data_IF_588215858294
#
_entry.id   IF_588215858294
#
_cell.length_a   1.000
_cell.length_b   1.000
_cell.length_c   1.000
_cell.angle_alpha   90.00
_cell.angle_beta   90.00
_cell.angle_gamma   90.00
#
_symmetry.space_group_name_H-M   'P 1'
#
loop_
_entity.id
_entity.type
_entity.pdbx_description
1 polymer ?
#
# COMPACT_ATOMS: atom_id res chain seq x y z
N UNK A 1 0.58 -16.18 -4.98
CA UNK A 1 1.01 -14.65 -3.79
C UNK A 1 -0.17 -13.44 -4.02
N UNK A 2 -0.74 -13.11 -2.91
CA UNK A 2 -1.51 -11.96 -2.69
C UNK A 2 -0.53 -11.01 -2.02
N UNK A 3 -0.28 -10.06 -2.70
CA UNK A 3 0.14 -8.70 -1.82
C UNK A 3 -1.18 -7.48 -1.26
N UNK A 4 -1.07 -6.83 -0.38
CA UNK A 4 -1.82 -5.47 -0.03
C UNK A 4 -0.77 -4.70 0.18
N UNK A 5 -1.20 -3.56 -0.85
CA UNK A 5 -0.47 -2.11 -0.50
C UNK A 5 -1.27 -1.13 -0.12
N UNK A 6 -0.81 -0.44 1.16
CA UNK A 6 -1.35 0.81 1.76
C UNK A 6 -1.00 2.01 1.31
N UNK A 7 -2.00 2.37 1.99
CA UNK A 7 -1.22 4.15 1.45
C UNK A 7 -1.89 5.01 2.80
N UNK A 8 -1.32 4.95 3.92
CA UNK A 8 -1.50 5.53 5.19
C UNK A 8 -2.19 7.33 5.32
N UNK A 9 -3.24 7.49 5.93
CA UNK A 9 -4.00 8.65 5.71
C UNK A 9 -5.17 8.22 6.87
N UNK A 10 -5.04 9.11 7.96
CA UNK A 10 -6.59 8.99 8.58
C UNK A 10 -7.76 9.29 8.45
N UNK A 11 -7.78 10.17 7.34
CA UNK A 11 -9.23 11.07 6.74
C UNK A 11 -9.16 10.15 5.45
N UNK A 12 -8.38 9.65 4.99
CA UNK A 12 -8.56 8.23 3.68
C UNK A 12 -7.36 7.63 3.91
N UNK A 13 -7.62 6.32 4.12
CA UNK A 13 -6.16 5.24 4.29
C UNK A 13 -6.47 4.49 2.65
N UNK A 14 -5.46 4.60 1.62
CA UNK A 14 -6.03 4.11 0.32
C UNK A 14 -5.25 2.70 0.32
N UNK A 15 -5.86 1.29 0.08
CA UNK A 15 -5.77 0.15 -0.23
C UNK A 15 -5.63 -0.62 -1.45
N UNK A 16 -4.78 -1.55 -1.65
CA UNK A 16 -5.13 -2.47 -3.07
C UNK A 16 -4.15 -3.74 -2.85
N UNK A 17 -5.13 -4.60 -2.89
CA UNK A 17 -5.08 -6.08 -2.86
C UNK A 17 -4.74 -6.50 -4.54
N UNK A 18 -3.84 -7.27 -4.49
CA UNK A 18 -3.76 -7.90 -6.03
C UNK A 18 -2.48 -9.60 -6.30
N UNK A 19 -3.25 -10.31 -7.19
CA UNK A 19 -2.54 -11.75 -6.81
C UNK A 19 -1.88 -11.59 -8.15
N UNK A 20 0.00 -12.62 -7.53
CA UNK A 20 1.10 -12.12 -8.78
C UNK A 20 0.63 -13.79 -9.03
N UNK A 21 0.38 -14.27 -10.27
CA UNK A 21 0.01 -15.80 -11.15
C UNK A 21 2.06 -15.55 -12.08
N UNK A 22 2.78 -16.39 -11.19
CA UNK A 22 4.46 -15.66 -12.40
C UNK A 22 4.65 -14.04 -12.68
N UNK A 23 4.75 -14.06 -13.63
CA UNK A 23 4.83 -12.59 -14.48
C UNK A 23 3.43 -11.92 -14.33
N UNK A 24 2.34 -12.60 -14.65
CA UNK A 24 1.09 -11.73 -14.41
C UNK A 24 0.98 -11.41 -13.07
N UNK A 25 0.22 -10.16 -12.90
CA UNK A 25 -0.08 -9.19 -12.04
C UNK A 25 -1.79 -9.34 -12.19
N UNK A 26 -2.92 -9.57 -11.35
CA UNK A 26 -4.58 -9.62 -11.19
C UNK A 26 -4.85 -8.33 -10.43
N UNK A 27 -5.56 -7.92 -10.84
CA UNK A 27 -6.03 -6.74 -9.22
C UNK A 27 -7.07 -7.30 -9.10
N UNK A 28 -7.66 -7.76 -8.00
CA UNK A 28 -8.46 -8.52 -6.91
C UNK A 28 -9.15 -7.68 -6.69
N UNK A 29 -9.17 -6.70 -5.55
CA UNK A 29 -9.71 -5.30 -5.10
C UNK A 29 -9.12 -4.18 -4.85
N UNK A 30 -9.85 -2.61 -5.09
CA UNK A 30 -8.67 -1.23 -4.06
C UNK A 30 -9.55 -0.70 -3.68
N UNK A 31 -9.30 -0.02 -3.12
CA UNK A 31 -10.19 1.42 -2.14
C UNK A 31 -9.83 2.04 -1.54
N UNK A 32 -10.71 2.77 -0.31
CA UNK A 32 -10.56 3.68 1.12
C UNK A 32 -11.19 2.76 1.88
N UNK A 33 -10.20 2.51 3.34
CA UNK A 33 -11.14 3.11 4.37
C UNK A 33 -11.15 4.49 4.69
N UNK A 34 -12.06 4.99 5.10
CA UNK A 34 -12.40 6.59 5.03
C UNK A 34 -12.86 6.95 6.83
N UNK A 35 -12.32 7.97 7.07
CA UNK A 35 -13.28 8.29 8.33
C UNK A 35 -13.55 10.06 8.28
N UNK A 36 -14.43 10.36 9.27
CA UNK A 36 -15.28 11.47 9.35
C UNK A 36 -14.51 12.41 10.04
N UNK A 37 -14.13 13.69 9.92
CA UNK A 37 -13.92 15.00 10.79
C UNK A 37 -14.91 14.77 11.83
N UNK A 38 -16.31 14.50 12.05
CA UNK A 38 -16.98 14.24 13.11
C UNK A 38 -16.68 13.52 13.96
N UNK A 39 -16.22 12.70 14.49
CA UNK A 39 -15.39 11.65 15.48
C UNK A 39 -14.20 12.37 15.43
N UNK A 40 -14.12 11.56 17.05
CA UNK A 40 -12.15 12.70 17.78
C UNK A 40 -11.44 11.87 17.03
N UNK A 41 -10.02 12.09 17.10
CA UNK A 41 -9.00 11.94 16.50
C UNK A 41 -8.78 9.87 17.08
N UNK A 42 -9.13 9.88 18.38
CA UNK A 42 -8.93 8.71 18.69
C UNK A 42 -9.85 7.45 18.11
N UNK A 43 -11.11 8.18 17.99
CA UNK A 43 -12.57 6.80 17.47
C UNK A 43 -12.01 7.07 15.50
N UNK A 44 -11.82 7.93 15.18
CA UNK A 44 -10.94 7.47 14.09
C UNK A 44 -9.72 6.59 14.14
N UNK A 45 -8.95 6.45 14.63
CA UNK A 45 -8.16 5.34 14.48
C UNK A 45 -8.80 4.00 15.33
N UNK A 46 -9.76 4.09 15.79
CA UNK A 46 -10.26 2.97 15.67
C UNK A 46 -11.10 2.34 14.28
N UNK A 47 -11.79 3.32 13.86
CA UNK A 47 -12.30 3.15 12.76
C UNK A 47 -11.45 2.24 11.65
N UNK A 48 -10.37 3.55 11.35
CA UNK A 48 -9.20 2.72 10.69
C UNK A 48 -8.70 1.46 11.30
N UNK A 49 -8.56 1.21 12.54
CA UNK A 49 -8.30 -0.37 13.15
C UNK A 49 -8.80 -1.52 12.65
N UNK A 50 -10.70 -1.02 12.67
CA UNK A 50 -11.61 -2.05 12.77
C UNK A 50 -11.46 -2.01 10.60
N UNK A 51 -11.44 -1.40 10.32
CA UNK A 51 -11.52 -1.33 8.68
C UNK A 51 -10.69 -2.43 7.80
N UNK A 52 -9.16 -2.13 8.62
CA UNK A 52 -8.15 -2.67 8.07
C UNK A 52 -8.27 -4.13 8.60
N UNK A 53 -8.42 -4.75 9.61
CA UNK A 53 -9.11 -5.87 10.20
C UNK A 53 -9.51 -6.72 8.88
N UNK A 54 -10.82 -6.30 9.08
CA UNK A 54 -11.64 -6.59 8.23
C UNK A 54 -11.46 -7.05 6.83
N UNK A 55 -10.74 -6.31 6.19
CA UNK A 55 -9.53 -6.05 4.74
C UNK A 55 -8.45 -7.59 4.55
N UNK A 56 -8.10 -7.34 5.74
CA UNK A 56 -7.06 -8.48 6.60
C UNK A 56 -7.88 -10.09 6.26
N UNK A 57 -9.32 -9.94 6.99
CA UNK A 57 -9.96 -11.40 7.31
C UNK A 57 -10.20 -11.77 6.17
N UNK A 58 -11.28 -10.50 4.82
CA UNK A 58 -11.38 -10.78 3.66
C UNK A 58 -10.64 -11.42 2.50
N UNK A 59 -9.70 -10.48 2.45
CA UNK A 59 -8.86 -11.02 1.69
C UNK A 59 -7.57 -11.65 1.90
N UNK A 60 -6.85 -11.87 3.21
CA UNK A 60 -5.70 -12.48 3.46
C UNK A 60 -4.51 -12.99 2.71
N UNK A 61 -4.21 -11.38 2.73
CA UNK A 61 -3.02 -11.12 1.42
C UNK A 61 -1.47 -11.62 2.59
N UNK A 62 -0.45 -12.44 1.72
CA UNK A 62 0.56 -13.16 1.98
C UNK A 62 1.73 -11.58 2.73
N UNK A 63 1.24 -10.61 2.46
CA UNK A 63 2.18 -9.43 2.28
C UNK A 63 1.63 -8.56 2.41
N UNK A 64 2.39 -7.28 3.39
CA UNK A 64 1.47 -5.91 3.27
C UNK A 64 3.01 -5.16 3.04
N UNK A 65 2.60 -4.17 1.61
CA UNK A 65 3.59 -3.09 1.47
C UNK A 65 2.84 -1.78 1.89
N UNK A 66 4.28 -0.95 2.69
CA UNK A 66 3.06 0.47 3.48
C UNK A 66 4.68 1.52 2.99
N UNK A 67 4.00 2.75 2.72
CA UNK A 67 5.39 4.03 2.83
C UNK A 67 5.86 4.00 3.99
N UNK A 68 7.26 3.99 3.73
CA UNK A 68 7.62 4.95 4.75
C UNK A 68 7.70 6.03 4.96
N UNK A 69 7.64 6.75 6.33
CA UNK A 69 7.40 7.79 6.60
C UNK A 69 9.51 8.92 6.27
N UNK A 70 9.05 9.96 5.67
CA UNK A 70 10.28 11.00 5.44
C UNK A 70 9.76 11.93 5.84
N UNK A 71 9.44 12.54 7.19
CA UNK A 71 9.76 13.83 7.71
C UNK A 71 10.47 15.05 7.25
N UNK A 72 9.14 15.70 6.25
CA UNK A 72 9.59 17.21 5.54
C UNK A 72 8.71 17.79 5.80
N UNK A 73 8.86 18.82 6.37
CA UNK A 73 8.84 20.25 6.55
C UNK A 73 7.07 20.33 7.17
N UNK A 74 6.14 19.59 6.94
CA UNK A 74 4.82 19.87 8.01
C UNK A 74 4.76 18.64 8.93
N UNK A 75 5.31 19.19 10.40
CA UNK A 75 4.91 18.26 11.57
C UNK A 75 3.71 18.38 12.07
N UNK A 76 2.57 18.74 11.59
CA UNK A 76 1.28 18.63 12.03
C UNK A 76 0.64 17.20 11.02
N UNK A 77 0.94 17.12 9.75
CA UNK A 77 0.63 16.32 9.42
C UNK A 77 1.13 15.16 9.21
N UNK A 78 2.31 14.87 9.76
CA UNK A 78 3.72 13.81 10.19
C UNK A 78 3.29 13.15 11.07
N UNK A 79 2.88 13.80 12.24
CA UNK A 79 1.47 13.04 13.40
C UNK A 79 0.46 12.40 13.07
N UNK A 80 -0.33 12.89 12.18
CA UNK A 80 -1.40 12.53 11.79
C UNK A 80 -1.41 11.42 10.89
N UNK A 81 -0.16 11.22 9.51
CA UNK A 81 -0.13 10.41 9.14
C UNK A 81 0.66 9.39 10.16
N UNK A 82 1.41 9.29 10.41
CA UNK A 82 2.09 8.46 11.35
C UNK A 82 1.67 7.62 12.84
N UNK A 83 0.30 8.26 13.12
CA UNK A 83 -0.59 7.54 13.98
C UNK A 83 -1.57 6.30 12.53
N UNK A 84 -1.85 6.75 11.83
CA UNK A 84 -2.53 5.83 11.07
C UNK A 84 -1.33 4.82 10.43
N UNK A 85 -0.09 5.24 10.34
CA UNK A 85 0.68 4.07 9.65
C UNK A 85 1.20 3.23 11.19
N UNK A 86 1.12 3.59 12.72
CA UNK A 86 1.04 2.93 13.21
C UNK A 86 -0.13 1.71 13.88
N UNK A 87 -0.82 2.48 13.72
CA UNK A 87 -2.57 1.04 12.99
C UNK A 87 -2.30 0.43 12.38
N UNK A 88 -1.85 0.30 11.01
CA UNK A 88 -1.41 -0.29 9.92
C UNK A 88 -0.14 -0.78 10.42
N UNK A 89 0.64 -1.21 11.08
CA UNK A 89 1.64 -1.29 11.55
C UNK A 89 1.33 -2.83 12.72
N UNK A 90 0.60 -2.37 13.74
CA UNK A 90 -0.36 -3.30 14.75
C UNK A 90 -0.98 -3.96 14.09
N UNK A 91 -2.03 -3.60 13.41
CA UNK A 91 -3.10 -4.81 12.72
C UNK A 91 -2.55 -5.69 12.00
N UNK A 92 -1.66 -5.36 10.56
CA UNK A 92 -0.51 -6.15 10.50
C UNK A 92 0.19 -7.65 11.20
N UNK A 93 0.61 -6.62 12.45
CA UNK A 93 1.58 -7.84 12.92
C UNK A 93 0.51 -8.52 14.20
N UNK A 94 -0.51 -8.06 14.32
CA UNK A 94 -1.46 -8.79 15.06
C UNK A 94 -2.04 -9.79 14.31
N UNK A 95 -2.54 -10.16 13.05
CA UNK A 95 -3.07 -10.51 12.16
C UNK A 95 -2.02 -11.85 11.72
N UNK A 96 -0.51 -11.44 11.83
CA UNK A 96 0.59 -12.13 11.07
C UNK A 96 1.32 -12.38 9.75
N UNK A 97 0.97 -10.83 9.75
CA UNK A 97 0.91 -10.92 8.54
C UNK A 97 2.13 -9.81 7.81
N UNK A 98 3.27 -10.10 7.26
CA UNK A 98 4.85 -9.65 6.83
C UNK A 98 4.60 -8.44 6.24
N UNK A 99 5.28 -7.45 6.99
CA UNK A 99 5.12 -6.11 6.07
C UNK A 99 6.76 -5.73 5.72
N UNK A 100 6.29 -5.31 4.44
CA UNK A 100 7.42 -4.47 4.00
C UNK A 100 6.86 -2.92 3.33
N UNK A 101 8.44 -2.07 4.00
CA UNK A 101 8.44 -0.62 3.90
C UNK A 101 9.45 -0.05 2.67
N UNK A 102 8.54 0.50 1.90
CA UNK A 102 9.17 1.51 0.65
C UNK A 102 9.44 2.93 0.80
N UNK A 103 10.31 3.14 0.51
CA UNK A 103 10.26 5.12 -0.18
C UNK A 103 9.57 5.11 -1.28
N UNK A 104 8.81 6.54 -1.41
CA UNK A 104 8.14 6.97 -2.83
C UNK A 104 9.03 6.92 -4.12
N UNK A 105 10.75 6.79 -3.52
CA UNK A 105 11.47 7.07 -4.64
C UNK A 105 11.59 5.54 -5.38
N UNK A 106 11.45 4.45 -4.91
CA UNK A 106 11.53 3.13 -4.57
C UNK A 106 10.80 2.45 -5.66
N UNK A 107 9.12 3.02 -4.77
CA UNK A 107 7.75 2.25 -5.66
C UNK A 107 7.48 2.88 -7.06
N UNK A 108 7.80 4.53 -7.58
CA UNK A 108 7.82 5.01 -8.48
C UNK A 108 9.15 4.52 -9.52
N UNK A 109 9.95 4.11 -8.94
CA UNK A 109 11.42 3.76 -10.01
C UNK A 109 10.75 2.09 -10.12
N UNK A 110 10.25 1.39 -8.75
CA UNK A 110 9.24 -0.15 -9.56
C UNK A 110 8.43 -0.13 -10.22
N UNK A 111 7.75 0.58 -10.31
CA UNK A 111 6.28 0.52 -11.48
C UNK A 111 6.89 1.30 -12.48
N UNK A 112 7.62 1.83 -12.29
CA UNK A 112 7.74 3.20 -14.37
C UNK A 112 8.98 2.57 -14.56
N UNK A 113 10.06 2.52 -14.05
CA UNK A 113 11.77 2.20 -14.37
C UNK A 113 12.02 3.58 -13.70
N UNK A 114 11.41 4.63 -13.44
CA UNK A 114 11.80 6.13 -13.30
C UNK A 114 11.84 6.73 -12.11
N UNK A 115 12.47 7.16 -11.11
CA UNK A 115 12.07 7.67 -10.08
C UNK A 115 11.90 8.90 -10.06
N UNK A 116 11.72 9.34 -11.17
CA UNK A 116 11.55 10.88 -11.19
C UNK A 116 10.20 11.11 -11.56
N UNK A 117 9.28 9.98 -11.67
CA UNK A 117 8.07 9.35 -12.70
C UNK A 117 7.12 10.81 -11.74
N UNK A 118 6.14 11.37 -12.26
CA UNK A 118 5.06 12.07 -11.99
C UNK A 118 4.22 11.14 -11.19
N UNK A 119 2.89 11.63 -10.08
CA UNK A 119 1.81 11.32 -9.99
C UNK A 119 1.11 10.18 -10.91
N UNK A 120 0.69 11.02 -12.11
CA UNK A 120 -0.04 10.56 -13.29
C UNK A 120 0.99 9.48 -13.82
N UNK A 121 2.11 9.65 -14.14
CA UNK A 121 3.12 8.33 -14.72
C UNK A 121 2.77 7.18 -14.16
N UNK A 122 2.78 7.30 -12.58
CA UNK A 122 2.69 6.04 -11.98
C UNK A 122 1.70 5.68 -12.33
N UNK A 123 0.29 6.39 -12.04
CA UNK A 123 -1.25 6.11 -12.49
C UNK A 123 -1.36 5.03 -13.47
N UNK A 124 -0.91 5.67 -14.48
CA UNK A 124 -0.83 4.98 -15.94
C UNK A 124 -0.72 4.04 -15.89
N UNK A 125 1.01 3.70 -15.24
CA UNK A 125 1.47 2.61 -15.46
C UNK A 125 1.73 1.52 -14.77
N UNK A 126 0.60 2.15 -13.38
CA UNK A 126 -0.15 1.11 -12.24
C UNK A 126 -1.37 -0.04 -13.08
N UNK A 127 -2.25 1.12 -14.35
CA UNK A 127 -3.65 0.64 -14.61
C UNK A 127 -3.06 -0.11 -15.60
N UNK A 128 -1.93 -0.21 -16.57
CA UNK A 128 -1.30 -0.96 -17.76
C UNK A 128 -1.07 -2.32 -17.17
N UNK A 129 0.09 -2.27 -16.08
CA UNK A 129 0.47 -3.51 -15.36
C UNK A 129 -0.82 -4.29 -15.10
N UNK A 130 -1.83 -3.61 -14.14
CA UNK A 130 -2.65 -4.27 -13.35
C UNK A 130 -4.10 -4.89 -14.81
N UNK A 131 -4.14 -4.12 -15.88
CA UNK A 131 -4.80 -4.26 -17.09
C UNK A 131 -5.96 -3.33 -16.87
N UNK A 132 -5.82 -2.51 -16.35
CA UNK A 132 -7.36 -1.51 -15.60
C UNK A 132 -7.42 -0.56 -16.78
N UNK A 133 -9.00 -0.38 -16.85
CA UNK A 133 -8.80 0.07 -18.22
C UNK A 133 -9.70 1.32 -17.84
N UNK A 134 -10.36 1.84 -16.43
CA UNK A 134 -11.15 3.20 -16.03
C UNK A 134 -10.35 3.41 -15.07
N UNK A 135 -9.60 4.99 -15.00
CA UNK A 135 -9.50 5.96 -13.62
C UNK A 135 -9.40 5.44 -12.74
N UNK A 136 -8.66 4.88 -11.92
CA UNK A 136 -8.69 4.73 -10.40
C UNK A 136 -9.20 6.13 -9.45
N UNK A 137 -10.03 5.63 -8.73
CA UNK A 137 -10.50 6.77 -7.76
C UNK A 137 -10.82 6.20 -6.83
N UNK A 138 -10.39 6.94 -5.27
CA UNK A 138 -9.83 8.27 -5.39
C UNK A 138 -7.85 7.81 -5.41
N UNK A 139 -7.11 8.69 -5.88
CA UNK A 139 -5.84 8.98 -5.68
C UNK A 139 -4.99 7.68 -5.04
N UNK A 140 -5.54 7.90 -3.78
CA UNK A 140 -5.10 7.35 -2.48
C UNK A 140 -4.96 5.70 -2.69
N UNK A 141 -6.05 4.65 -3.78
CA UNK A 141 -6.30 3.92 -3.46
C UNK A 141 -5.37 3.40 -5.40
N UNK A 142 -5.05 4.29 -5.86
CA UNK A 142 -3.85 4.36 -6.97
C UNK A 142 -2.57 3.67 -6.61
N UNK A 143 -2.07 4.98 -5.30
CA UNK A 143 -0.83 4.68 -4.89
C UNK A 143 -0.86 4.02 -4.05
N UNK A 144 -1.54 3.28 -3.55
CA UNK A 144 -1.74 1.76 -2.60
C UNK A 144 -1.60 0.86 -3.44
N UNK A 145 -2.26 0.55 -4.96
CA UNK A 145 -2.40 -0.44 -5.85
C UNK A 145 -0.59 -0.17 -6.70
N UNK A 146 -0.07 0.63 -6.86
CA UNK A 146 1.47 0.90 -6.73
C UNK A 146 2.06 0.09 -5.79
N UNK A 147 2.14 0.42 -4.84
CA UNK A 147 2.68 -0.18 -3.42
C UNK A 147 2.79 -1.33 -3.59
N UNK A 148 0.89 -2.33 -4.15
CA UNK A 148 1.58 -3.43 -3.99
C UNK A 148 1.92 -4.40 -4.94
N UNK A 149 2.22 -3.50 -6.43
CA UNK A 149 2.86 -4.03 -7.56
C UNK A 149 4.33 -4.40 -6.52
N UNK A 150 4.99 -3.18 -6.74
CA UNK A 150 5.93 -3.19 -5.89
C UNK A 150 6.36 -4.35 -4.64
N UNK A 151 5.88 -4.32 -3.77
CA UNK A 151 6.00 -5.10 -3.09
C UNK A 151 5.81 -6.57 -3.64
N UNK A 152 5.10 -7.11 -4.56
CA UNK A 152 5.08 -8.26 -5.24
C UNK A 152 6.98 -8.31 -5.93
N UNK A 153 7.30 -7.26 -6.91
CA UNK A 153 8.20 -7.14 -7.52
C UNK A 153 9.88 -7.45 -6.41
N UNK A 154 9.18 -6.59 -5.12
CA UNK A 154 10.36 -6.73 -4.14
C UNK A 154 10.90 -8.15 -3.46
N UNK A 155 9.89 -8.50 -2.94
CA UNK A 155 9.48 -10.17 -2.99
C UNK A 155 10.71 -11.30 -4.04
N UNK A 156 9.74 -10.89 -5.10
CA UNK A 156 11.05 -12.01 -6.28
C UNK A 156 12.26 -11.89 -6.12
N UNK A 157 13.13 -9.98 -6.32
CA UNK A 157 14.46 -9.97 -5.94
C UNK A 157 15.23 -10.77 -4.91
N UNK A 158 14.28 -10.46 -3.67
CA UNK A 158 14.90 -11.13 -1.95
C UNK A 158 14.77 -12.65 -2.40
N UNK A 159 13.96 -13.22 -3.21
CA UNK A 159 14.08 -14.62 -3.37
C UNK A 159 14.85 -15.30 -4.29
N UNK A 160 15.06 -14.36 -4.85
CA UNK A 160 16.47 -14.74 -5.72
C UNK A 160 18.11 -14.46 -5.36
N UNK A 161 17.88 -13.61 -4.67
CA UNK A 161 18.89 -13.51 -4.34
C UNK A 161 19.03 -14.58 -2.77
N UNK A 162 18.12 -14.83 -2.69
CA UNK A 162 18.51 -16.46 -1.30
C UNK A 162 18.98 -17.69 -2.10
N UNK A 163 18.72 -17.74 -3.00
CA UNK A 163 18.96 -18.59 -4.08
C UNK A 163 20.14 -19.01 -4.51
N UNK A 164 21.24 -18.08 -4.92
CA UNK A 164 22.21 -17.19 -5.21
C UNK A 164 23.60 -17.87 -4.51
N UNK A 165 23.04 -17.62 -2.75
CA UNK A 165 24.06 -17.82 -1.65
C UNK A 165 24.30 -19.05 -1.27
N UNK A 166 23.79 -20.01 -2.02
CA UNK A 166 23.75 -21.38 -1.52
C UNK A 166 25.01 -21.99 -2.83
#
# INVERSE_FOLDING_TARGET
>A
MRAMGIDPGTAICGFGVIDAMGSRLKPVTYGTVQTTPEYTDAERLVMLYDGLNELYDKYKPDVIGVEQLFFNRNVTTAITVGQARGIILLTAQQAHIPILEFSPLQVKQGVTGYGRATKEQVIDMTMRLLGIREKIKPDDAADALAMAIYTIYSRHSLSLKRTVQL
#
